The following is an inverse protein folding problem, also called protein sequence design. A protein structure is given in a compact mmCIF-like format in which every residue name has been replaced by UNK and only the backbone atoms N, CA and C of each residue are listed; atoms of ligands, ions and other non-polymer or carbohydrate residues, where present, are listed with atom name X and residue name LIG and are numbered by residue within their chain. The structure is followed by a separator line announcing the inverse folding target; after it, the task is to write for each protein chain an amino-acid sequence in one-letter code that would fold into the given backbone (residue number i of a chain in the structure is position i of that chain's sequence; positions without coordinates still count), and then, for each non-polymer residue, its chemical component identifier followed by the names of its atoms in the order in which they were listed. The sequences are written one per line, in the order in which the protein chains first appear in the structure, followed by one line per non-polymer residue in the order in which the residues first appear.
data_IF_667259491875
#
_entry.id   IF_667259491875
#
_cell.length_a   1.000
_cell.length_b   1.000
_cell.length_c   1.000
_cell.angle_alpha   90.00
_cell.angle_beta   90.00
_cell.angle_gamma   90.00
#
_symmetry.space_group_name_H-M   'P 1'
#
loop_
_entity.id
_entity.type
_entity.pdbx_description
1 polymer ?
#
# COMPACT_ATOMS: atom_id res chain seq x y z
N UNK A 1 -23.60 -23.59 12.25
CA UNK A 1 -22.86 -22.41 11.27
C UNK A 1 -22.19 -21.99 12.33
N UNK A 2 -20.41 -22.43 11.38
CA UNK A 2 -19.20 -21.82 11.24
C UNK A 2 -19.11 -20.55 11.75
N UNK A 3 -17.99 -20.18 12.53
CA UNK A 3 -17.72 -18.72 12.32
C UNK A 3 -16.40 -18.88 11.19
N UNK A 4 -16.45 -17.58 10.51
CA UNK A 4 -15.24 -18.19 9.25
C UNK A 4 -14.42 -17.14 10.31
N UNK A 5 -13.01 -17.88 10.32
CA UNK A 5 -11.93 -16.91 11.03
C UNK A 5 -11.46 -16.04 10.63
N UNK A 6 -11.48 -15.71 8.94
CA UNK A 6 -11.01 -14.73 7.87
C UNK A 6 -11.69 -13.19 8.51
N UNK A 7 -12.56 -13.17 8.98
CA UNK A 7 -12.68 -11.74 9.81
C UNK A 7 -12.10 -11.35 10.97
N UNK A 8 -10.97 -12.09 11.64
CA UNK A 8 -10.41 -11.86 12.49
C UNK A 8 -8.70 -11.02 11.57
N UNK A 9 -8.55 -11.29 10.43
CA UNK A 9 -7.65 -10.72 10.06
C UNK A 9 -8.27 -9.27 9.63
N UNK A 10 -9.11 -9.00 8.55
CA UNK A 10 -9.85 -8.04 8.21
C UNK A 10 -9.88 -7.33 9.59
N UNK A 11 -10.47 -7.32 10.36
CA UNK A 11 -10.82 -6.46 11.81
C UNK A 11 -9.46 -6.15 12.72
N UNK A 12 -8.42 -7.05 12.36
CA UNK A 12 -6.95 -6.08 13.09
C UNK A 12 -6.95 -5.46 11.94
N UNK A 13 -6.14 -5.74 10.59
CA UNK A 13 -5.87 -4.76 9.44
C UNK A 13 -6.52 -3.50 9.63
N UNK A 14 -8.22 -3.17 9.46
CA UNK A 14 -9.00 -2.28 9.32
C UNK A 14 -8.32 -0.85 10.43
N UNK A 15 -8.27 -1.02 12.29
CA UNK A 15 -7.88 -0.48 12.84
C UNK A 15 -6.49 0.19 12.89
N UNK A 16 -5.36 -0.28 11.81
CA UNK A 16 -4.18 -0.14 11.47
C UNK A 16 -3.84 0.93 10.66
N UNK A 17 -4.91 1.19 9.47
CA UNK A 17 -4.77 1.48 8.67
C UNK A 17 -5.91 2.97 8.65
N UNK A 18 -6.75 2.65 9.50
CA UNK A 18 -7.58 3.60 9.63
C UNK A 18 -7.20 4.91 10.36
N UNK A 19 -7.42 6.31 10.34
CA UNK A 19 -7.62 7.42 11.14
C UNK A 19 -8.10 7.00 12.41
N UNK A 20 -7.83 7.52 13.20
CA UNK A 20 -8.23 7.24 14.87
C UNK A 20 -9.57 7.95 15.17
N UNK A 21 -9.41 9.16 14.48
CA UNK A 21 -10.90 10.55 14.82
C UNK A 21 -11.82 9.79 13.78
N UNK A 22 -11.62 8.77 13.07
CA UNK A 22 -13.43 8.43 12.35
C UNK A 22 -14.32 8.24 13.25
N UNK A 23 -15.80 8.72 12.89
CA UNK A 23 -16.69 8.53 13.60
C UNK A 23 -16.77 6.80 13.21
N UNK A 24 -17.11 6.02 14.47
CA UNK A 24 -17.73 4.83 14.21
C UNK A 24 -18.50 4.52 13.41
N UNK A 25 -19.77 5.30 13.25
CA UNK A 25 -20.90 4.85 12.19
C UNK A 25 -20.74 4.98 10.86
N UNK A 26 -19.49 5.87 10.38
CA UNK A 26 -18.60 5.78 9.44
C UNK A 26 -18.15 4.24 8.66
N UNK A 27 -17.20 3.76 9.76
CA UNK A 27 -16.53 2.58 10.22
C UNK A 27 -17.19 1.42 9.58
N UNK A 28 -18.68 1.72 10.29
CA UNK A 28 -19.14 0.54 10.28
C UNK A 28 -20.36 0.39 8.76
N UNK A 29 -20.88 1.53 8.76
CA UNK A 29 -21.10 1.46 7.21
C UNK A 29 -19.89 0.93 6.11
N UNK A 30 -18.63 1.22 6.18
CA UNK A 30 -17.41 1.28 4.99
C UNK A 30 -17.36 -0.59 5.53
N UNK A 31 -17.01 -0.91 6.62
CA UNK A 31 -16.97 -2.22 7.13
C UNK A 31 -18.32 -3.18 6.50
N UNK A 32 -19.40 -2.95 6.63
CA UNK A 32 -20.60 -3.38 6.17
C UNK A 32 -20.19 -3.63 4.71
N UNK A 33 -19.98 -2.45 3.95
CA UNK A 33 -20.23 -2.75 2.27
C UNK A 33 -18.73 -3.27 2.24
N UNK A 34 -17.65 -3.05 2.66
CA UNK A 34 -16.28 -3.80 1.93
C UNK A 34 -16.49 -5.15 2.71
N UNK A 35 -17.19 -5.87 3.73
CA UNK A 35 -17.13 -6.95 3.86
C UNK A 35 -17.94 -7.80 2.81
N UNK A 36 -19.44 -7.07 2.95
CA UNK A 36 -20.51 -7.80 1.48
C UNK A 36 -20.10 -7.72 0.47
N UNK A 37 -19.75 -5.99 0.14
CA UNK A 37 -19.09 -5.90 -1.37
C UNK A 37 -17.52 -7.18 -2.16
N UNK A 38 -16.90 -7.06 -1.13
CA UNK A 38 -15.79 -7.56 -1.32
C UNK A 38 -15.24 -8.87 -0.94
N UNK A 39 -15.86 -9.31 0.19
CA UNK A 39 -16.44 -10.89 0.11
C UNK A 39 -17.06 -11.92 -0.03
N UNK A 40 -18.49 -11.05 0.75
CA UNK A 40 -19.04 -12.38 0.59
C UNK A 40 -19.74 -12.34 -0.55
N UNK A 41 -20.53 -11.38 -1.57
CA UNK A 41 -20.79 -11.43 -2.38
C UNK A 41 -20.48 -12.74 -3.52
N UNK A 42 -18.84 -12.55 -3.65
CA UNK A 42 -17.89 -13.22 -3.89
C UNK A 42 -18.04 -15.23 -3.78
N UNK A 43 -18.55 -15.31 -2.21
CA UNK A 43 -18.64 -17.15 -1.56
C UNK A 43 -17.86 -16.56 -0.54
N UNK A 44 -17.31 -15.72 0.17
CA UNK A 44 -16.89 -15.18 1.52
C UNK A 44 -15.77 -15.78 1.83
N UNK A 45 -14.93 -16.27 2.68
CA UNK A 45 -13.33 -15.99 2.86
C UNK A 45 -12.82 -17.22 2.08
N UNK A 46 -11.85 -16.63 1.42
CA UNK A 46 -11.05 -17.54 0.50
C UNK A 46 -11.69 -17.54 -1.24
N UNK A 47 -12.32 -16.90 -1.01
CA UNK A 47 -13.20 -16.91 -2.48
C UNK A 47 -13.05 -14.80 -3.01
N UNK A 48 -12.49 -14.09 -2.26
CA UNK A 48 -12.96 -12.60 -2.20
C UNK A 48 -11.77 -12.09 -3.54
N UNK A 49 -12.47 -11.80 -4.29
CA UNK A 49 -11.14 -11.08 -5.75
C UNK A 49 -10.68 -9.80 -5.14
N UNK A 50 -11.27 -8.73 -3.74
CA UNK A 50 -10.15 -7.61 -3.41
C UNK A 50 -10.13 -8.06 -2.25
N UNK A 51 -9.15 -7.50 -2.30
CA UNK A 51 -8.71 -7.31 -0.11
C UNK A 51 -9.27 -6.43 0.48
N UNK A 52 -10.72 -7.53 1.16
CA UNK A 52 -11.56 -6.39 2.37
C UNK A 52 -11.33 -5.45 3.04
N UNK A 53 -10.08 -5.36 3.61
CA UNK A 53 -9.61 -4.57 4.58
C UNK A 53 -9.19 -3.26 3.46
N UNK A 54 -8.91 -3.38 2.16
CA UNK A 54 -8.28 -2.00 1.62
C UNK A 54 -10.10 -1.27 0.52
N UNK A 55 -10.84 -2.44 0.63
CA UNK A 55 -11.89 -2.24 -0.02
C UNK A 55 -12.98 -0.91 1.09
N UNK A 56 -12.37 -1.60 2.23
CA UNK A 56 -13.48 -0.97 3.41
C UNK A 56 -12.52 0.71 3.24
N UNK A 57 -11.32 0.61 3.57
CA UNK A 57 -10.80 1.77 3.48
C UNK A 57 -10.81 2.95 2.22
N UNK A 58 -10.70 2.12 1.09
CA UNK A 58 -11.03 3.23 -0.38
C UNK A 58 -12.66 3.36 -0.32
N UNK A 59 -13.55 2.63 0.33
CA UNK A 59 -14.73 3.32 0.45
C UNK A 59 -14.99 4.35 1.46
N UNK A 60 -14.27 4.39 2.50
CA UNK A 60 -14.16 5.76 3.51
C UNK A 60 -13.12 6.63 2.87
N UNK A 61 -12.31 6.52 2.21
CA UNK A 61 -11.70 7.54 0.79
C UNK A 61 -12.50 8.29 0.22
N UNK A 62 -13.48 7.51 -0.54
CA UNK A 62 -14.33 8.11 -1.91
C UNK A 62 -15.67 8.77 -1.07
N UNK A 63 -16.40 7.90 -0.09
CA UNK A 63 -17.24 8.33 0.41
C UNK A 63 -17.09 9.64 1.81
N UNK A 64 -15.77 9.48 2.13
CA UNK A 64 -15.71 10.54 3.37
C UNK A 64 -14.37 11.34 3.14
N UNK A 65 -13.76 11.59 2.19
CA UNK A 65 -12.36 12.00 1.79
C UNK A 65 -11.91 13.32 3.33
N UNK A 66 -12.71 13.96 3.71
CA UNK A 66 -12.13 14.69 5.04
C UNK A 66 -12.06 14.29 6.27
N UNK A 67 -12.43 12.74 6.28
CA UNK A 67 -12.39 12.31 7.21
C UNK A 67 -10.59 10.95 7.58
N UNK A 68 -10.56 11.03 6.04
CA UNK A 68 -9.51 9.86 5.17
C UNK A 68 -8.12 11.24 5.09
N UNK A 69 -8.07 12.60 5.11
CA UNK A 69 -7.04 13.11 4.51
C UNK A 69 -6.74 13.97 5.47
N UNK A 70 -5.01 15.17 5.64
CA UNK A 70 -4.86 15.61 6.21
C UNK A 70 -4.47 15.30 7.74
N UNK A 71 -4.99 16.17 8.78
CA UNK A 71 -4.88 16.10 10.08
C UNK A 71 -4.96 15.28 10.68
N UNK A 72 -6.50 14.34 10.61
CA UNK A 72 -6.91 13.46 10.68
C UNK A 72 -6.29 11.93 11.30
N UNK A 73 -4.97 12.31 12.01
CA UNK A 73 -3.64 11.13 11.56
C UNK A 73 -3.19 11.14 13.55
N UNK A 74 -2.99 9.97 13.96
CA UNK A 74 -2.30 9.94 15.07
C UNK A 74 -0.98 10.35 15.35
N UNK A 75 -0.60 11.39 16.33
CA UNK A 75 0.18 12.01 16.50
C UNK A 75 1.36 11.84 17.60
N UNK A 76 2.60 11.37 17.41
CA UNK A 76 3.32 10.89 18.57
C UNK A 76 3.75 12.55 19.08
N UNK A 77 3.11 12.52 20.45
CA UNK A 77 4.06 13.75 21.69
C UNK A 77 2.71 14.90 21.37
N UNK A 78 1.80 14.47 21.14
CA UNK A 78 0.25 15.25 20.73
C UNK A 78 0.04 16.08 22.08
N UNK A 79 0.02 15.36 23.79
CA UNK A 79 0.04 16.09 24.57
C UNK A 79 0.74 17.10 25.16
N UNK A 80 2.08 17.09 24.43
CA UNK A 80 3.07 18.53 25.10
C UNK A 80 2.69 19.37 24.46
N UNK A 81 2.03 19.07 23.33
CA UNK A 81 1.83 20.25 21.94
C UNK A 81 0.44 21.61 22.42
N UNK A 82 -0.35 21.34 23.40
CA UNK A 82 -2.17 21.77 23.96
C UNK A 82 -1.46 22.91 24.41
N UNK A 83 -0.15 23.61 24.26
CA UNK A 83 -0.13 25.15 25.00
C UNK A 83 0.54 25.90 23.77
N UNK A 84 0.46 25.70 22.27
CA UNK A 84 1.23 26.58 21.55
C UNK A 84 0.41 26.21 20.17
N UNK A 85 -0.36 27.27 19.88
CA UNK A 85 -1.32 27.48 18.54
C UNK A 85 -0.67 27.21 17.53
N UNK A 86 0.47 27.26 17.33
CA UNK A 86 1.45 26.67 15.95
C UNK A 86 1.91 24.99 16.36
N UNK A 87 1.44 24.62 17.39
CA UNK A 87 2.63 23.17 17.37
C UNK A 87 1.68 22.11 16.80
N UNK A 88 2.21 21.53 15.88
CA UNK A 88 1.38 20.81 15.03
C UNK A 88 0.27 20.28 14.67
N UNK A 89 -0.04 20.73 12.73
CA UNK A 89 -0.51 20.21 12.22
C UNK A 89 -0.54 19.20 12.31
N UNK A 90 -1.49 18.18 12.15
CA UNK A 90 -1.04 16.47 12.08
C UNK A 90 -1.18 16.06 11.02
N UNK A 91 -0.40 17.24 9.92
CA UNK A 91 -0.02 16.80 8.55
C UNK A 91 0.91 15.57 8.72
N UNK A 92 0.78 14.73 7.94
CA UNK A 92 1.44 13.53 7.27
C UNK A 92 2.90 14.14 6.51
N UNK A 93 4.32 13.47 6.22
CA UNK A 93 5.09 14.04 5.73
C UNK A 93 4.55 13.70 4.38
N UNK A 94 3.86 12.95 3.87
CA UNK A 94 3.64 12.77 2.30
C UNK A 94 2.86 13.85 2.28
N UNK A 95 1.84 14.46 2.63
CA UNK A 95 1.13 15.72 2.78
C UNK A 95 2.21 16.65 2.56
N UNK A 96 2.69 17.41 3.67
CA UNK A 96 4.15 18.18 3.32
C UNK A 96 4.81 18.17 2.16
N UNK A 97 5.53 17.54 1.82
CA UNK A 97 5.69 16.69 0.14
C UNK A 97 5.25 17.17 -0.54
N UNK A 98 3.33 16.74 -0.88
CA UNK A 98 2.54 17.44 -1.73
C UNK A 98 2.14 18.42 -1.61
N UNK A 99 2.81 19.89 -0.41
CA UNK A 99 2.79 20.84 -0.23
C UNK A 99 3.83 21.99 -0.99
N UNK A 100 4.68 21.09 -1.08
CA UNK A 100 6.91 21.62 -1.42
C UNK A 100 7.05 22.06 -0.07
N UNK A 101 6.57 21.82 1.36
CA UNK A 101 7.15 21.62 2.36
C UNK A 101 7.85 21.18 2.66
N UNK A 102 9.31 22.16 3.95
CA UNK A 102 10.03 21.67 4.50
C UNK A 102 9.85 20.39 5.61
N UNK A 103 10.22 19.36 5.62
CA UNK A 103 9.58 18.21 6.38
C UNK A 103 11.04 18.05 7.43
N UNK A 104 10.73 17.83 8.69
CA UNK A 104 11.66 18.77 10.00
C UNK A 104 12.37 17.44 10.33
N UNK A 105 11.44 16.02 10.30
CA UNK A 105 11.94 14.68 10.32
C UNK A 105 13.09 13.84 9.94
N UNK A 106 14.19 13.53 10.29
CA UNK A 106 15.26 12.64 10.53
C UNK A 106 14.91 11.25 9.96
N UNK A 107 15.75 10.99 9.44
CA UNK A 107 15.65 9.47 8.85
C UNK A 107 15.43 8.32 9.98
N UNK A 108 15.82 8.51 11.13
CA UNK A 108 15.75 7.55 12.47
C UNK A 108 14.41 7.49 12.42
N UNK A 109 13.84 8.97 12.62
CA UNK A 109 12.30 9.55 12.97
C UNK A 109 11.30 8.09 11.85
N UNK A 110 11.44 8.64 10.77
CA UNK A 110 10.98 7.75 9.72
C UNK A 110 11.02 6.33 9.24
N UNK A 111 12.28 5.67 10.21
CA UNK A 111 12.72 4.55 10.33
C UNK A 111 11.72 3.82 11.48
N UNK A 112 12.10 4.58 12.77
CA UNK A 112 11.02 3.89 14.02
C UNK A 112 10.37 3.96 13.99
N UNK A 113 9.61 4.82 13.28
CA UNK A 113 7.41 5.07 13.76
C UNK A 113 7.72 6.50 14.52
N UNK A 114 8.79 7.68 14.98
CA UNK A 114 8.27 8.95 15.31
C UNK A 114 7.66 9.74 14.43
N UNK A 115 7.05 9.88 13.85
CA UNK A 115 6.39 10.68 12.60
C UNK A 115 4.59 10.62 12.96
N UNK A 116 3.79 11.01 12.14
CA UNK A 116 2.58 11.30 12.06
C UNK A 116 2.05 10.25 11.02
N UNK A 117 1.13 9.27 11.66
CA UNK A 117 0.65 8.88 10.29
C UNK A 117 -0.57 7.34 11.40
N UNK A 118 -1.35 6.85 10.26
CA UNK A 118 -2.23 5.91 11.10
C UNK A 118 -0.85 4.77 11.97
N UNK A 119 -1.72 3.93 12.54
CA UNK A 119 -1.00 3.33 13.70
C UNK A 119 -0.21 2.23 12.90
N UNK A 120 -0.78 1.82 12.35
CA UNK A 120 0.42 0.27 11.45
C UNK A 120 1.19 0.69 10.36
N UNK A 121 0.96 2.19 10.16
CA UNK A 121 1.87 2.67 9.15
C UNK A 121 3.34 3.31 9.63
N UNK A 122 3.48 3.59 10.52
CA UNK A 122 4.54 4.86 11.08
C UNK A 122 5.82 3.60 11.08
N UNK A 123 5.89 2.85 11.99
CA UNK A 123 6.83 2.01 12.36
C UNK A 123 8.11 1.18 11.15
N UNK A 124 8.02 1.84 10.09
CA UNK A 124 8.91 1.01 9.29
C UNK A 124 10.12 -0.47 9.40
N UNK A 125 10.42 -0.47 11.04
CA UNK A 125 11.68 -1.14 11.31
C UNK A 125 10.41 -2.37 12.01
N UNK A 126 8.98 -2.01 12.82
CA UNK A 126 8.40 -2.91 13.12
C UNK A 126 7.75 -3.83 11.88
N UNK A 127 7.27 -2.75 10.71
CA UNK A 127 6.79 -3.78 9.77
C UNK A 127 7.94 -4.66 9.14
N UNK A 128 8.99 -4.59 8.99
CA UNK A 128 10.00 -5.20 8.37
C UNK A 128 10.01 -6.77 9.13
N UNK A 129 10.11 -6.42 10.21
CA UNK A 129 10.07 -7.47 11.06
C UNK A 129 9.36 -8.49 11.30
N UNK A 130 8.21 -7.98 11.17
CA UNK A 130 6.97 -8.70 11.05
C UNK A 130 6.64 -9.43 9.84
N UNK A 131 7.26 -8.75 8.77
CA UNK A 131 7.38 -9.28 7.31
C UNK A 131 8.35 -10.24 7.48
N UNK A 132 9.36 -10.45 7.77
CA UNK A 132 10.25 -11.29 8.66
C UNK A 132 9.38 -12.30 9.23
N UNK A 133 8.56 -12.52 9.96
CA UNK A 133 8.54 -13.59 10.85
C UNK A 133 7.34 -14.13 9.84
N UNK A 134 6.29 -13.10 9.14
CA UNK A 134 6.03 -13.96 8.25
C UNK A 134 6.27 -14.85 6.77
N UNK A 135 7.59 -14.35 6.84
CA UNK A 135 8.32 -15.08 4.93
C UNK A 135 8.95 -16.25 5.76
N UNK A 136 9.51 -16.26 7.17
CA UNK A 136 9.55 -17.39 7.69
C UNK A 136 8.52 -18.66 7.72
N UNK A 137 7.70 -18.43 8.51
CA UNK A 137 6.44 -18.93 8.72
C UNK A 137 5.65 -19.35 7.44
N UNK A 138 6.28 -19.03 5.79
CA UNK A 138 5.78 -19.16 4.58
C UNK A 138 4.64 -18.77 4.54
N UNK A 139 3.98 -17.96 5.21
CA UNK A 139 2.46 -17.12 5.04
C UNK A 139 2.57 -15.68 4.14
N UNK A 140 3.54 -15.05 3.95
CA UNK A 140 4.11 -13.77 3.00
C UNK A 140 4.92 -14.43 1.88
N UNK A 141 4.39 -13.72 0.87
CA UNK A 141 5.28 -14.41 -0.14
C UNK A 141 6.37 -13.14 -0.37
N UNK A 142 8.09 -13.85 -0.27
CA UNK A 142 9.10 -12.56 -0.08
C UNK A 142 9.33 -12.31 -1.72
N UNK A 143 9.05 -12.85 -3.13
CA UNK A 143 8.80 -12.72 -4.18
C UNK A 143 7.69 -11.11 -4.72
N UNK A 144 6.78 -11.08 -3.62
CA UNK A 144 5.80 -10.06 -3.94
C UNK A 144 6.51 -8.80 -3.26
N UNK A 145 7.18 -8.93 -1.98
CA UNK A 145 7.78 -8.10 -1.47
C UNK A 145 9.05 -7.58 -1.48
N UNK A 146 10.25 -8.12 -2.69
CA UNK A 146 10.93 -8.05 -3.28
C UNK A 146 10.99 -7.41 -4.70
N UNK A 147 10.15 -7.84 -5.35
CA UNK A 147 9.64 -7.43 -6.89
C UNK A 147 9.21 -5.72 -6.71
N UNK A 148 7.62 -5.81 -5.63
CA UNK A 148 6.97 -4.10 -5.26
C UNK A 148 8.23 -3.31 -4.75
N UNK A 149 9.13 -3.85 -3.69
CA UNK A 149 10.35 -2.26 -3.61
C UNK A 149 10.72 -1.86 -4.46
N UNK A 150 11.70 -3.21 -5.36
CA UNK A 150 12.09 -3.01 -6.98
C UNK A 150 11.24 -2.18 -7.65
N UNK A 151 10.11 -2.19 -7.74
CA UNK A 151 9.18 -1.79 -8.43
C UNK A 151 8.56 0.11 -7.97
N UNK A 152 8.83 -0.04 -6.82
CA UNK A 152 8.68 1.22 -6.31
C UNK A 152 9.92 2.25 -6.24
N UNK A 153 11.23 1.04 -6.36
CA UNK A 153 12.84 2.14 -6.51
C UNK A 153 12.74 2.54 -8.26
N UNK A 154 12.22 1.59 -8.70
CA UNK A 154 12.85 2.09 -10.28
C UNK A 154 11.67 3.10 -10.52
N UNK A 155 10.17 3.71 -9.96
CA UNK A 155 9.57 4.35 -10.43
C UNK A 155 10.63 6.01 -9.48
N UNK A 156 11.12 5.74 -8.15
CA UNK A 156 11.47 6.50 -7.52
C UNK A 156 12.67 7.36 -8.24
N UNK A 157 13.13 6.45 -9.20
CA UNK A 157 14.84 6.73 -9.61
C UNK A 157 14.15 7.34 -10.63
N UNK A 158 13.06 6.82 -11.32
CA UNK A 158 12.49 7.99 -13.04
C UNK A 158 12.12 9.48 -12.60
N UNK A 159 11.33 9.60 -11.32
CA UNK A 159 11.55 10.75 -11.22
C UNK A 159 12.61 11.51 -10.48
N UNK A 160 13.24 10.82 -9.87
CA UNK A 160 14.46 11.35 -9.36
C UNK A 160 15.54 12.08 -10.42
N UNK A 161 15.26 11.22 -11.63
CA UNK A 161 16.02 11.34 -12.64
C UNK A 161 15.23 12.81 -13.76
N UNK A 162 14.13 12.84 -13.75
CA UNK A 162 13.09 13.45 -14.45
C UNK A 162 13.34 15.30 -13.70
N UNK A 163 13.37 15.18 -12.49
CA UNK A 163 13.99 16.42 -11.61
C UNK A 163 15.82 16.80 -11.72
N UNK A 164 16.47 16.03 -11.75
CA UNK A 164 18.07 16.52 -11.98
C UNK A 164 18.18 16.60 -13.52
N UNK A 165 17.27 16.17 -14.63
CA UNK A 165 17.34 16.59 -16.07
C UNK A 165 16.98 18.13 -16.28
N UNK A 166 16.16 18.29 -15.12
CA UNK A 166 15.77 20.43 -14.62
C UNK A 166 14.66 19.99 -15.73
N UNK A 167 13.72 19.27 -15.98
CA UNK A 167 12.37 19.09 -17.05
C UNK A 167 11.13 19.34 -15.87
N UNK A 168 11.54 19.63 -14.54
CA UNK A 168 10.43 19.73 -13.59
C UNK A 168 10.91 21.09 -12.57
N UNK A 169 10.62 22.08 -12.38
CA UNK A 169 10.97 23.49 -11.74
C UNK A 169 10.39 23.04 -10.48
N UNK A 170 10.98 23.57 -9.25
CA UNK A 170 10.78 23.86 -7.54
C UNK A 170 9.12 24.85 -8.10
N UNK A 171 8.53 25.64 -8.76
CA UNK A 171 6.96 25.80 -8.56
C UNK A 171 6.26 24.97 -9.09
N UNK A 172 6.28 23.08 -9.20
CA UNK A 172 5.50 22.37 -10.18
C UNK A 172 4.88 22.00 -8.87
N UNK A 173 3.62 21.75 -8.73
CA UNK A 173 3.46 21.10 -7.67
C UNK A 173 3.68 19.32 -7.05
N UNK A 174 4.42 19.15 -8.60
CA UNK A 174 4.90 17.49 -8.43
C UNK A 174 5.80 17.55 -7.67
N UNK A 175 6.69 18.93 -7.68
CA UNK A 175 8.10 18.75 -7.00
C UNK A 175 8.95 18.57 -5.78
N UNK A 176 8.03 18.66 -5.09
CA UNK A 176 8.76 17.61 -3.82
C UNK A 176 8.13 16.32 -3.55
N UNK A 177 7.09 15.91 -4.04
CA UNK A 177 7.00 14.47 -4.91
C UNK A 177 8.34 13.42 -5.14
N UNK A 178 8.40 14.35 -6.32
CA UNK A 178 9.61 13.99 -7.18
C UNK A 178 11.26 14.19 -7.14
N UNK A 179 11.39 15.21 -6.23
CA UNK A 179 12.50 15.18 -5.49
C UNK A 179 13.20 14.32 -4.80
N UNK A 180 11.69 13.99 -3.72
CA UNK A 180 11.86 12.96 -3.05
C UNK A 180 13.03 11.53 -3.26
N UNK A 181 13.90 11.61 -2.34
CA UNK A 181 15.21 10.61 -2.85
C UNK A 181 14.52 8.73 -2.71
N UNK A 182 14.01 8.48 -3.69
CA UNK A 182 13.40 7.01 -4.75
C UNK A 182 13.65 6.16 -3.00
N UNK A 183 14.61 6.36 -1.95
CA UNK A 183 14.55 4.99 -1.19
C UNK A 183 14.06 6.04 0.25
N UNK A 184 13.11 6.88 0.37
CA UNK A 184 12.68 7.47 1.04
C UNK A 184 11.27 7.28 0.91
N UNK A 185 10.46 7.09 -0.38
CA UNK A 185 9.28 6.56 -0.56
C UNK A 185 8.92 5.16 -0.04
N UNK A 186 10.13 4.24 0.45
CA UNK A 186 9.46 3.20 1.10
C UNK A 186 9.41 2.75 2.44
N UNK A 187 10.02 4.62 2.79
CA UNK A 187 9.89 4.28 4.57
C UNK A 187 8.93 5.10 5.10
N UNK A 188 8.57 6.02 4.12
CA UNK A 188 7.00 6.89 4.38
C UNK A 188 5.76 6.51 3.86
N UNK A 189 4.83 6.66 4.68
CA UNK A 189 3.57 6.55 4.35
C UNK A 189 3.42 5.36 4.69
N UNK A 190 2.01 4.67 4.14
CA UNK A 190 1.35 3.19 4.79
C UNK A 190 2.44 2.33 3.22
N UNK A 191 3.46 2.66 2.27
CA UNK A 191 4.26 1.69 1.34
C UNK A 191 4.42 0.38 2.03
N UNK A 192 5.47 0.25 2.99
CA UNK A 192 6.02 -0.74 4.06
C UNK A 192 4.72 -1.51 4.27
N UNK A 193 3.66 -1.05 5.29
CA UNK A 193 2.69 -1.84 5.73
C UNK A 193 1.58 -2.59 4.11
N UNK A 194 1.63 -1.80 3.22
CA UNK A 194 0.66 -2.29 2.37
C UNK A 194 1.35 -3.45 1.53
N UNK A 195 2.80 -2.94 1.04
CA UNK A 195 3.80 -4.56 0.54
C UNK A 195 3.39 -5.84 1.07
N UNK A 196 3.73 -5.10 2.95
CA UNK A 196 4.06 -6.64 3.31
C UNK A 196 2.70 -7.22 3.87
N UNK A 197 1.91 -6.57 4.34
CA UNK A 197 0.74 -6.93 4.90
C UNK A 197 -0.53 -7.51 3.97
N UNK A 198 -0.97 -6.54 3.08
CA UNK A 198 -1.42 -6.41 2.04
C UNK A 198 -1.31 -7.22 0.71
N UNK A 199 -0.48 -6.65 0.15
CA UNK A 199 -0.02 -7.47 -1.23
C UNK A 199 0.24 -8.52 -1.29
N UNK A 200 0.92 -8.90 -0.21
CA UNK A 200 0.98 -10.43 0.35
C UNK A 200 -0.21 -11.63 0.79
N UNK A 201 -1.63 -10.92 0.43
CA UNK A 201 -2.50 -11.85 0.88
C UNK A 201 -2.95 -12.94 -0.05
N UNK A 202 -2.83 -14.13 0.40
CA UNK A 202 -2.88 -15.41 -0.19
C UNK A 202 -4.03 -15.81 -1.06
N UNK A 203 -5.04 -14.60 -1.00
CA UNK A 203 -6.44 -14.82 -1.48
C UNK A 203 -6.22 -14.20 -2.85
N UNK A 204 -6.06 -12.76 -2.81
CA UNK A 204 -6.50 -11.67 -3.76
C UNK A 204 -5.26 -11.52 -4.76
N UNK A 205 -4.38 -11.96 -4.25
CA UNK A 205 -3.22 -11.92 -4.70
C UNK A 205 -2.53 -13.12 -6.00
N UNK A 206 -1.71 -12.49 -6.47
CA UNK A 206 -0.96 -13.40 -7.90
C UNK A 206 -1.38 -14.69 -6.96
N UNK A 207 -0.82 -16.02 -7.88
CA UNK A 207 -0.71 -17.15 -7.11
C UNK A 207 0.39 -17.81 -7.93
N UNK A 208 0.86 -17.59 -9.13
CA UNK A 208 1.90 -18.24 -9.62
C UNK A 208 3.70 -17.25 -9.65
N UNK A 209 3.90 -18.67 -9.51
CA UNK A 209 5.28 -18.06 -9.07
C UNK A 209 6.21 -16.73 -9.61
N UNK A 210 5.68 -16.82 -11.28
CA UNK A 210 6.19 -15.63 -12.12
C UNK A 210 5.26 -14.65 -11.51
N UNK A 211 4.32 -15.13 -11.62
CA UNK A 211 2.82 -13.97 -11.69
C UNK A 211 3.09 -13.25 -10.59
N UNK A 212 4.15 -13.71 -9.28
CA UNK A 212 4.47 -13.14 -8.00
C UNK A 212 5.04 -11.67 -8.60
N UNK A 213 5.95 -12.01 -8.93
CA UNK A 213 7.04 -11.00 -9.52
C UNK A 213 6.22 -9.75 -10.05
N UNK A 214 5.63 -9.93 -11.41
CA UNK A 214 4.91 -9.05 -12.12
C UNK A 214 3.98 -8.23 -11.19
N UNK A 215 3.36 -8.66 -10.13
CA UNK A 215 2.30 -8.53 -9.50
C UNK A 215 2.93 -7.82 -8.60
N UNK A 216 3.95 -7.80 -8.15
CA UNK A 216 4.61 -7.33 -6.91
C UNK A 216 5.50 -5.83 -7.29
N UNK A 217 5.63 -6.17 -8.33
CA UNK A 217 6.87 -5.39 -9.37
C UNK A 217 5.76 -4.25 -9.79
N UNK A 218 4.76 -4.41 -10.44
CA UNK A 218 3.36 -3.34 -10.71
C UNK A 218 3.06 -2.65 -9.43
N UNK A 219 3.01 -3.15 -8.71
CA UNK A 219 2.28 -2.72 -7.26
C UNK A 219 3.21 -1.30 -6.88
N UNK A 220 4.23 -1.81 -6.62
CA UNK A 220 5.22 -0.71 -6.29
C UNK A 220 5.55 0.35 -7.09
N UNK A 221 5.54 -0.20 -8.48
CA UNK A 221 5.61 0.95 -9.34
C UNK A 221 4.59 1.92 -9.63
N UNK A 222 2.99 1.41 -9.67
CA UNK A 222 1.88 2.24 -9.52
C UNK A 222 1.85 2.89 -8.35
N UNK A 223 1.83 2.48 -7.17
CA UNK A 223 1.91 2.82 -6.10
C UNK A 223 2.36 4.57 -6.48
N UNK A 224 4.29 4.75 -6.22
CA UNK A 224 4.93 5.65 -6.67
C UNK A 224 4.02 6.99 -7.23
N UNK A 225 3.96 6.16 -8.66
CA UNK A 225 2.83 7.20 -9.46
C UNK A 225 1.63 7.51 -9.40
N UNK A 226 1.23 7.01 -8.77
CA UNK A 226 -0.44 7.56 -7.76
C UNK A 226 0.13 8.67 -6.58
N UNK A 227 1.14 7.97 -6.44
CA UNK A 227 1.83 9.00 -5.12
C UNK A 227 2.05 10.41 -5.28
N UNK A 228 3.08 10.64 -6.77
CA UNK A 228 3.04 11.93 -6.95
C UNK A 228 2.38 12.50 -7.96
N UNK A 229 1.42 12.53 -9.17
CA UNK A 229 0.49 12.56 -9.57
C UNK A 229 -1.28 12.56 -8.84
N UNK A 230 -1.59 11.91 -7.93
CA UNK A 230 -2.15 12.37 -6.81
C UNK A 230 -2.40 12.70 -6.25
N UNK A 231 -2.11 14.06 -5.49
CA UNK A 231 -1.52 15.03 -4.37
C UNK A 231 -2.73 15.24 -3.10
N UNK A 232 -4.13 14.68 -4.07
CA UNK A 232 -5.27 14.58 -3.00
C UNK A 232 -5.31 12.96 -2.42
N UNK A 233 -4.10 12.19 -2.57
CA UNK A 233 -4.18 10.82 -1.91
C UNK A 233 -2.39 10.27 -1.97
N UNK A 234 -1.99 11.23 -1.76
CA UNK A 234 -0.55 10.66 -1.78
C UNK A 234 -0.10 9.22 -1.41
N UNK A 235 -0.59 8.78 -0.51
CA UNK A 235 -0.12 7.30 0.03
C UNK A 235 -0.08 6.12 -1.10
N UNK A 236 -1.21 6.48 -2.30
CA UNK A 236 -1.22 5.47 -3.34
C UNK A 236 -1.05 3.85 -3.59
N UNK A 237 -0.63 3.49 -2.41
CA UNK A 237 -0.11 1.38 -2.26
C UNK A 237 -1.35 1.05 -2.56
N UNK A 238 -2.44 1.25 -1.73
CA UNK A 238 -3.73 0.76 -1.63
C UNK A 238 -4.26 0.99 -2.62
N UNK A 239 -4.37 1.92 -3.47
CA UNK A 239 -5.30 2.23 -4.51
C UNK A 239 -4.21 1.40 -5.53
N UNK A 240 -3.25 1.02 -5.43
CA UNK A 240 -2.16 0.23 -6.49
C UNK A 240 -2.52 -1.22 -5.85
N UNK A 241 -3.02 -1.55 -5.23
CA UNK A 241 -2.74 -2.84 -4.45
C UNK A 241 -4.57 -3.46 -5.10
N UNK A 242 -5.19 -2.74 -4.64
CA UNK A 242 -6.89 -2.83 -5.11
C UNK A 242 -6.74 -2.52 -6.60
N UNK A 243 -6.35 -2.17 -7.54
CA UNK A 243 -5.97 -2.24 -8.85
C UNK A 243 -5.50 -3.74 -9.51
N UNK A 244 -4.25 -3.57 -8.88
CA UNK A 244 -3.57 -5.09 -9.04
C UNK A 244 -4.31 -6.29 -8.91
N UNK A 245 -5.27 -6.44 -7.20
CA UNK A 245 -5.75 -7.95 -7.49
C UNK A 245 -7.04 -7.65 -8.27
N UNK A 246 -7.74 -6.82 -9.12
CA UNK A 246 -8.66 -6.96 -10.26
C UNK A 246 -7.75 -7.85 -11.31
N UNK A 247 -6.26 -7.50 -11.44
CA UNK A 247 -5.18 -7.88 -12.38
C UNK A 247 -4.57 -9.85 -12.14
N UNK A 248 -4.66 -9.72 -11.34
CA UNK A 248 -3.73 -10.40 -10.56
C UNK A 248 -4.01 -11.96 -11.04
N UNK A 249 -5.84 -12.31 -11.87
CA UNK A 249 -5.98 -13.63 -12.51
C UNK A 249 -5.34 -13.61 -13.96
N UNK A 250 -5.56 -12.16 -14.70
CA UNK A 250 -4.94 -12.40 -16.14
C UNK A 250 -3.69 -12.28 -16.00
N UNK A 251 -2.89 -11.88 -14.88
CA UNK A 251 -1.40 -12.21 -15.08
C UNK A 251 -1.28 -13.66 -14.91
N UNK A 252 -2.16 -14.35 -14.21
CA UNK A 252 -1.74 -15.85 -13.58
C UNK A 252 -2.26 -16.57 -15.25
N UNK A 253 -3.36 -16.10 -15.88
CA UNK A 253 -3.47 -16.92 -17.14
C UNK A 253 -2.45 -16.60 -18.01
N UNK A 254 -2.03 -15.68 -18.33
CA UNK A 254 -1.01 -15.47 -19.12
C UNK A 254 0.02 -16.22 -19.04
N UNK A 255 1.01 -16.41 -17.56
CA UNK A 255 1.74 -16.96 -17.10
C UNK A 255 1.58 -18.75 -17.73
N UNK A 256 0.62 -19.28 -16.61
CA UNK A 256 -0.14 -20.57 -17.04
C UNK A 256 -0.41 -20.80 -18.80
N UNK A 257 -1.01 -19.83 -19.35
CA UNK A 257 -0.99 -19.72 -21.39
C UNK A 257 0.50 -20.21 -21.61
N UNK A 258 1.81 -19.63 -21.14
CA UNK A 258 3.18 -19.56 -21.43
C UNK A 258 3.60 -20.49 -21.39
N UNK A 259 3.16 -21.17 -19.75
CA UNK A 259 4.02 -22.44 -19.81
C UNK A 259 3.43 -23.95 -20.12
N UNK A 260 2.05 -24.05 -20.72
CA UNK A 260 0.85 -24.72 -21.72
C UNK A 260 1.81 -24.59 -22.82
N UNK A 261 1.94 -23.43 -23.53
CA UNK A 261 3.19 -23.32 -24.82
C UNK A 261 4.12 -24.35 -24.78
N UNK A 262 4.68 -23.62 -24.03
CA UNK A 262 6.53 -24.35 -23.67
C UNK A 262 5.97 -26.03 -23.21
N UNK A 263 5.23 -26.19 -22.68
CA UNK A 263 5.08 -27.98 -22.41
C UNK A 263 5.03 -28.58 -23.95
N UNK A 264 3.45 -27.63 -24.67
CA UNK A 264 3.35 -28.49 -26.12
C UNK A 264 4.78 -28.54 -27.23
N UNK A 265 5.43 -27.78 -27.23
CA UNK A 265 6.71 -27.35 -27.67
C UNK A 265 7.60 -28.43 -27.64
N UNK A 266 7.99 -28.97 -26.66
CA UNK A 266 8.83 -29.89 -25.98
C UNK A 266 8.16 -31.36 -26.20
N UNK A 267 6.81 -31.38 -26.14
CA UNK A 267 5.91 -32.75 -26.64
C UNK A 267 6.68 -33.08 -28.29
N UNK A 268 5.94 -32.13 -29.06
CA UNK A 268 6.29 -32.16 -30.60
C UNK A 268 7.95 -32.39 -30.91
N UNK A 269 8.64 -31.81 -30.25
CA UNK A 269 9.96 -32.27 -30.48
C UNK A 269 10.81 -33.37 -30.22
N UNK A 270 9.68 -34.33 -28.70
CA UNK A 270 10.38 -36.35 -28.87
C UNK A 270 9.11 -36.74 -29.46
N UNK A 271 8.35 -36.34 -30.49
CA UNK A 271 7.72 -36.93 -31.40
C UNK A 271 7.89 -36.83 -32.98
N UNK A 272 9.15 -36.02 -33.11
CA UNK A 272 9.58 -35.92 -34.44
C UNK A 272 11.03 -36.22 -34.25
#
# INVERSE_FOLDING_TARGET
HEVEEGYLVTGMLVPLIVPVDIPLWMLAVAVIFGVVIGKEVFGGTGMNILNPALTIRAFLFFAYPTWMSGDKVWVHGAKEAVGTPDAISGETILGSYAQNSSVVYDFADKFFGFIPGSVGETSTFLILLGGLFLMFTKIASWRIILSAIVGAAVMGLIFNGVVDAGWITESSKFYGLMSTPYWEHLIIGGIAFGIVYMATDPVSGAQTNTGKYWYGFLIGFISIMIRVFNPAYPEGVFLAILLMNVFAPTIDHYVVQGNVKKRMKRLKLKTA
#
